data_IF_159735617558
#
_entry.id   IF_159735617558
#
_cell.length_a   1.000
_cell.length_b   1.000
_cell.length_c   1.000
_cell.angle_alpha   90.00
_cell.angle_beta   90.00
_cell.angle_gamma   90.00
#
_symmetry.space_group_name_H-M   'P 1'
#
loop_
_entity.id
_entity.type
_entity.pdbx_description
1 polymer ?
#
# COMPACT_ATOMS: atom_id res chain seq x y z
N UNK A 1 14.57 14.89 -5.68
CA UNK A 1 15.15 13.81 -4.78
C UNK A 1 13.70 12.91 -4.09
N UNK A 2 13.99 11.89 -3.97
CA UNK A 2 12.76 11.06 -3.64
C UNK A 2 13.26 9.69 -2.45
N UNK A 3 13.23 10.12 -1.19
CA UNK A 3 13.40 8.62 -0.01
C UNK A 3 12.35 8.04 -0.28
N UNK A 4 12.59 6.64 0.17
CA UNK A 4 11.34 5.34 0.36
C UNK A 4 10.91 5.79 1.73
N UNK A 5 9.81 6.12 2.00
CA UNK A 5 8.80 5.96 3.10
C UNK A 5 8.83 4.55 3.90
N UNK A 6 9.06 4.71 5.35
CA UNK A 6 9.45 3.99 6.34
C UNK A 6 8.31 2.37 5.78
N UNK A 7 8.17 1.37 5.79
CA UNK A 7 7.55 0.75 5.85
C UNK A 7 6.10 1.02 7.06
N UNK A 8 6.31 1.31 8.18
CA UNK A 8 5.67 1.60 9.68
C UNK A 8 4.42 2.74 8.39
N UNK A 9 5.12 4.06 8.15
CA UNK A 9 4.17 4.61 7.34
C UNK A 9 3.70 4.35 5.94
N UNK A 10 3.97 3.59 5.06
CA UNK A 10 3.61 2.88 4.11
C UNK A 10 2.13 2.19 4.82
N UNK A 11 2.46 1.40 5.97
CA UNK A 11 1.66 0.45 6.14
C UNK A 11 0.55 1.24 6.52
N UNK A 12 0.13 2.32 7.27
CA UNK A 12 -0.86 3.08 7.92
C UNK A 12 -1.59 4.09 6.85
N UNK A 13 -0.88 4.30 5.59
CA UNK A 13 -1.70 4.85 4.74
C UNK A 13 -2.10 3.65 3.99
N UNK A 14 -1.91 3.05 3.88
CA UNK A 14 -2.63 2.26 3.14
C UNK A 14 -3.62 1.11 4.04
N UNK A 15 -3.53 1.37 4.86
CA UNK A 15 -4.88 0.96 6.23
C UNK A 15 -5.67 1.92 5.95
N UNK A 16 -5.41 2.91 5.59
CA UNK A 16 -5.94 4.40 5.98
C UNK A 16 -6.85 4.65 4.55
N UNK A 17 -6.29 4.43 3.91
CA UNK A 17 -6.96 4.17 2.13
C UNK A 17 -8.06 3.07 2.42
N UNK A 18 -7.94 1.73 2.23
CA UNK A 18 -8.72 1.15 2.15
C UNK A 18 -9.66 0.88 3.05
N UNK A 19 -9.20 1.38 4.58
CA UNK A 19 -10.52 1.40 5.48
C UNK A 19 -11.94 2.52 4.80
N UNK A 20 -11.01 4.03 4.46
CA UNK A 20 -12.02 4.74 3.80
C UNK A 20 -13.04 4.16 2.75
N UNK A 21 -12.34 3.36 1.99
CA UNK A 21 -13.33 2.67 1.00
C UNK A 21 -13.82 1.42 1.78
N UNK A 22 -14.04 0.93 2.60
CA UNK A 22 -14.61 0.35 3.74
C UNK A 22 -14.66 -1.12 3.06
N UNK A 23 -13.34 -1.17 2.35
CA UNK A 23 -12.99 -2.91 2.09
C UNK A 23 -12.11 -3.56 3.17
N UNK A 24 -12.47 -4.66 3.14
CA UNK A 24 -11.28 -5.95 3.98
C UNK A 24 -9.99 -5.87 3.42
N UNK A 25 -9.32 -6.70 4.46
CA UNK A 25 -7.75 -6.85 3.49
C UNK A 25 -8.10 -8.02 3.01
N UNK A 26 -8.98 -8.92 2.92
CA UNK A 26 -9.30 -9.74 1.84
C UNK A 26 -9.78 -8.67 0.60
N UNK A 27 -10.67 -8.03 0.88
CA UNK A 27 -10.79 -7.48 -0.43
C UNK A 27 -10.11 -6.60 -0.88
N UNK A 28 -9.21 -5.94 -0.63
CA UNK A 28 -7.65 -5.25 -0.78
C UNK A 28 -6.98 -6.19 -1.96
N UNK A 29 -6.77 -7.02 -0.97
CA UNK A 29 -5.75 -8.24 -1.48
C UNK A 29 -6.44 -8.77 -2.79
N UNK A 30 -7.33 -8.72 -3.26
CA UNK A 30 -8.19 -9.47 -4.51
C UNK A 30 -7.78 -8.79 -5.50
N UNK A 31 -8.63 -7.42 -4.99
CA UNK A 31 -8.48 -6.37 -5.98
C UNK A 31 -6.79 -5.79 -6.90
N UNK A 32 -5.71 -5.73 -5.74
CA UNK A 32 -4.25 -6.00 -6.06
C UNK A 32 -3.56 -7.38 -6.89
N UNK A 33 -4.25 -8.34 -6.56
CA UNK A 33 -3.49 -9.66 -6.73
C UNK A 33 -3.00 -9.90 -6.03
N UNK A 34 -2.90 -10.02 -4.49
CA UNK A 34 -1.84 -10.72 -3.78
C UNK A 34 -3.25 -10.90 -2.62
N UNK A 35 -1.94 -11.93 -1.41
CA UNK A 35 -3.02 -12.57 -0.73
C UNK A 35 -2.96 -11.81 0.39
N UNK A 36 -4.08 -12.07 1.65
CA UNK A 36 -4.76 -11.35 2.70
C UNK A 36 -3.41 -11.57 3.94
N UNK A 37 -2.39 -11.87 3.22
CA UNK A 37 -1.40 -12.03 4.28
C UNK A 37 -0.26 -11.06 4.26
N UNK A 38 0.41 -11.02 2.76
CA UNK A 38 0.73 -10.08 2.19
C UNK A 38 0.15 -8.53 2.65
N UNK A 39 -1.09 -8.63 2.05
CA UNK A 39 -1.81 -6.98 2.61
C UNK A 39 -1.82 -6.76 4.13
N UNK A 40 -1.76 -7.80 4.76
CA UNK A 40 -1.93 -7.68 6.01
C UNK A 40 -0.21 -7.34 6.72
N UNK A 41 0.88 -7.90 6.07
CA UNK A 41 1.98 -7.42 6.57
C UNK A 41 2.50 -6.32 6.26
N UNK A 42 2.26 -5.96 4.88
CA UNK A 42 2.17 -4.09 4.45
C UNK A 42 1.37 -3.14 5.15
N UNK A 43 0.18 -3.52 6.14
CA UNK A 43 -0.14 -3.21 6.71
C UNK A 43 0.63 -2.37 7.93
N UNK A 44 1.21 -3.92 8.90
CA UNK A 44 1.49 -3.79 10.18
C UNK A 44 3.30 -3.21 9.49
N UNK A 45 3.54 -2.76 8.72
CA UNK A 45 4.61 -2.22 8.44
C UNK A 45 5.87 -3.66 8.34
N UNK A 46 5.58 -4.38 8.25
CA UNK A 46 6.49 -5.99 7.46
C UNK A 46 7.06 -5.95 6.83
N UNK A 47 6.63 -5.71 5.84
CA UNK A 47 6.85 -5.70 4.44
C UNK A 47 6.92 -4.99 3.44
N UNK A 48 7.54 -4.41 2.71
CA UNK A 48 7.45 -3.16 1.95
C UNK A 48 6.84 -4.05 0.70
N UNK A 49 6.06 -3.58 -0.31
CA UNK A 49 5.87 -4.64 -1.33
C UNK A 49 6.51 -4.18 -2.59
N UNK A 50 6.57 -4.96 -3.56
CA UNK A 50 7.79 -4.31 -4.52
C UNK A 50 6.82 -4.19 -5.65
N UNK A 51 7.50 -3.51 -6.71
CA UNK A 51 7.29 -2.32 -7.23
C UNK A 51 6.19 -2.89 -8.34
N UNK A 52 5.73 -3.81 -8.86
CA UNK A 52 4.89 -4.19 -9.28
C UNK A 52 3.49 -4.07 -8.21
N UNK A 53 3.57 -4.41 -6.76
CA UNK A 53 2.31 -4.45 -6.08
C UNK A 53 2.12 -2.74 -6.22
N UNK A 54 3.49 -1.89 -5.72
CA UNK A 54 3.20 -0.90 -5.25
C UNK A 54 2.93 -0.46 -6.69
N UNK A 55 2.62 -0.11 -7.64
CA UNK A 55 1.70 0.30 -9.14
C UNK A 55 0.29 0.02 -9.09
N UNK A 56 0.44 -1.55 -8.41
CA UNK A 56 -1.29 -1.86 -8.44
C UNK A 56 -1.53 -0.97 -7.57
N UNK A 57 -1.64 -0.88 -6.03
CA UNK A 57 -2.11 -0.51 -5.04
C UNK A 57 -2.71 1.48 -5.15
N UNK A 58 -1.18 1.80 -6.16
CA UNK A 58 -1.62 3.22 -6.63
C UNK A 58 -2.75 3.40 -7.65
N UNK A 59 -2.79 2.36 -8.83
CA UNK A 59 -3.85 2.33 -9.53
C UNK A 59 -5.08 2.31 -9.20
N UNK A 60 -5.25 1.27 -8.43
CA UNK A 60 -6.34 0.91 -7.66
C UNK A 60 -7.17 2.12 -6.74
N UNK A 61 -6.33 2.94 -5.94
CA UNK A 61 -6.47 4.50 -4.92
C UNK A 61 -6.47 4.84 -5.75
N UNK A 62 -5.88 5.49 -7.26
CA UNK A 62 -6.29 6.39 -7.86
C UNK A 62 -5.06 7.33 -7.37
N UNK A 63 -4.36 7.08 -7.08
CA UNK A 63 -3.18 8.47 -6.90
C UNK A 63 -1.58 7.86 -7.11
N UNK A 64 -1.13 8.70 -7.46
CA UNK A 64 0.38 8.75 -7.62
C UNK A 64 1.54 7.90 -6.81
N UNK A 65 1.99 6.67 -7.26
CA UNK A 65 3.05 5.59 -6.66
C UNK A 65 3.72 6.55 -5.16
N UNK A 66 4.17 7.89 -5.70
CA UNK A 66 5.26 8.49 -4.75
C UNK A 66 4.36 9.35 -3.70
N UNK A 67 3.29 9.12 -3.83
CA UNK A 67 2.00 9.57 -2.89
C UNK A 67 2.25 8.50 -1.79
N UNK A 68 2.12 7.78 -1.99
CA UNK A 68 2.38 6.18 -1.43
C UNK A 68 3.64 5.84 -0.23
N UNK A 69 4.52 5.45 -1.65
CA UNK A 69 5.75 4.87 -1.18
C UNK A 69 7.11 5.89 -1.53
N UNK A 70 6.85 6.95 -1.54
CA UNK A 70 8.50 7.68 -1.85
C UNK A 70 7.80 9.47 -1.13
N UNK A 71 8.58 9.86 -0.62
CA UNK A 71 8.71 11.09 -0.23
C UNK A 71 9.77 11.66 -0.75
N UNK A 72 9.40 13.12 -1.52
CA UNK A 72 10.24 14.23 -2.11
C UNK A 72 10.98 15.00 -1.37
N UNK A 73 11.61 15.25 -1.27
CA UNK A 73 12.44 16.42 -0.31
C UNK A 73 12.70 17.64 -0.83
#
# INVERSE_FOLDING_TARGET
MYDTISGSRIGKTIKMMRVERKLTIEGLAKEIGTSSSAVNMYECGMRIPRDEIKIRIAEFFGVPVESIFFQTK
#
